data_IF_476829596505
#
_entry.id   IF_476829596505
#
_cell.length_a   1.000
_cell.length_b   1.000
_cell.length_c   1.000
_cell.angle_alpha   90.00
_cell.angle_beta   90.00
_cell.angle_gamma   90.00
#
_symmetry.space_group_name_H-M   'P 1'
#
loop_
_entity.id
_entity.type
_entity.pdbx_description
1 polymer ?
#
# COMPACT_ATOMS: atom_id res chain seq x y z
N UNK A 1 -21.72 -5.52 32.60
CA UNK A 1 -20.90 -4.84 31.28
C UNK A 1 -22.30 -4.85 30.02
N UNK A 2 -22.27 -6.19 29.69
CA UNK A 2 -23.12 -6.89 28.50
C UNK A 2 -24.75 -6.04 28.42
N UNK A 3 -25.48 -5.84 29.56
CA UNK A 3 -26.92 -5.39 29.86
C UNK A 3 -26.85 -3.36 30.48
N UNK A 4 -25.59 -3.24 30.70
CA UNK A 4 -25.48 -1.59 30.65
C UNK A 4 -24.72 -0.68 29.57
N UNK A 5 -23.58 -1.72 28.71
CA UNK A 5 -23.02 -0.74 28.06
C UNK A 5 -21.58 -0.09 28.70
N UNK A 6 -21.92 -0.28 30.26
CA UNK A 6 -20.66 0.62 30.73
C UNK A 6 -18.97 -0.49 31.24
N UNK A 7 -18.01 -0.26 30.70
CA UNK A 7 -16.80 -0.74 31.33
C UNK A 7 -16.56 -0.25 32.69
N UNK A 8 -16.26 -1.13 33.14
CA UNK A 8 -15.96 -0.98 34.86
C UNK A 8 -14.48 0.22 35.03
N UNK A 9 -15.01 0.74 35.92
CA UNK A 9 -13.85 2.20 36.48
C UNK A 9 -12.77 1.43 36.14
N UNK A 10 -11.62 2.05 35.95
CA UNK A 10 -10.13 1.94 35.74
C UNK A 10 -9.69 0.97 34.26
N UNK A 11 -11.02 0.46 33.61
CA UNK A 11 -10.75 0.11 32.72
C UNK A 11 -10.86 1.04 31.42
N UNK A 12 -10.97 2.44 31.54
CA UNK A 12 -10.79 3.64 31.03
C UNK A 12 -9.46 4.20 30.54
N UNK A 13 -8.82 3.53 31.53
CA UNK A 13 -7.47 4.00 31.37
C UNK A 13 -6.15 3.72 30.70
N UNK A 14 -5.24 3.67 30.30
CA UNK A 14 -4.09 3.06 29.52
C UNK A 14 -2.98 3.80 29.46
N UNK A 15 -1.89 3.09 29.24
CA UNK A 15 -0.81 3.85 28.66
C UNK A 15 -0.59 3.54 28.11
N UNK A 16 0.26 4.28 27.08
CA UNK A 16 0.88 4.64 25.38
C UNK A 16 2.68 4.38 25.77
N UNK A 17 3.16 3.08 25.23
CA UNK A 17 4.26 3.19 25.01
C UNK A 17 5.18 3.57 23.91
N UNK A 18 6.20 4.26 23.47
CA UNK A 18 6.83 4.55 22.07
C UNK A 18 7.33 3.85 21.91
N UNK A 19 7.52 3.08 20.83
CA UNK A 19 8.29 2.32 20.01
C UNK A 19 8.62 2.97 18.92
N UNK A 20 9.95 3.01 18.62
CA UNK A 20 11.14 3.58 17.48
C UNK A 20 10.67 2.69 16.51
N UNK A 21 10.57 3.10 15.30
CA UNK A 21 10.45 2.26 14.01
C UNK A 21 11.73 1.79 13.73
N UNK A 22 12.63 2.19 14.10
CA UNK A 22 14.09 1.48 14.20
C UNK A 22 14.88 2.46 12.77
N UNK A 23 14.19 3.48 11.72
CA UNK A 23 14.27 4.26 10.96
C UNK A 23 13.99 5.31 10.71
N UNK A 24 14.93 6.41 10.17
CA UNK A 24 14.98 7.58 10.66
C UNK A 24 15.37 8.29 11.70
N UNK A 25 14.88 10.24 11.60
CA UNK A 25 15.30 10.38 12.97
C UNK A 25 14.83 10.21 14.29
N UNK A 26 15.90 9.59 15.32
CA UNK A 26 14.78 9.94 16.99
C UNK A 26 14.03 10.53 17.33
N UNK A 27 14.70 11.83 17.24
CA UNK A 27 14.17 13.06 17.62
C UNK A 27 12.96 13.45 16.95
N UNK A 28 12.78 12.52 15.66
CA UNK A 28 10.89 13.00 14.83
C UNK A 28 10.01 11.80 15.99
N UNK A 29 8.92 12.40 16.30
CA UNK A 29 7.79 11.50 16.88
C UNK A 29 7.38 10.51 15.73
N UNK A 30 7.49 10.83 14.47
CA UNK A 30 6.73 10.47 13.07
C UNK A 30 7.41 9.27 13.10
N UNK A 31 8.34 8.87 13.86
CA UNK A 31 9.10 7.58 13.43
C UNK A 31 9.00 6.86 14.90
N UNK A 32 7.90 6.74 15.33
CA UNK A 32 7.27 5.87 16.87
C UNK A 32 5.81 5.34 16.32
N UNK A 33 5.66 4.23 16.83
CA UNK A 33 4.59 4.00 17.18
C UNK A 33 4.16 3.76 18.43
N UNK A 34 2.71 4.29 18.60
CA UNK A 34 2.46 4.07 20.39
C UNK A 34 1.68 2.67 20.13
N UNK A 35 2.25 2.30 21.41
CA UNK A 35 1.68 1.04 21.81
C UNK A 35 1.12 0.97 23.29
N UNK A 36 -0.64 0.87 22.89
CA UNK A 36 -1.56 1.30 24.03
C UNK A 36 -1.32 -0.24 24.71
N UNK A 37 -1.23 0.12 26.48
CA UNK A 37 -1.12 -1.16 27.19
C UNK A 37 -2.36 -0.71 28.11
N UNK A 38 -3.52 -1.78 27.72
CA UNK A 38 -4.52 -2.23 28.24
C UNK A 38 -4.31 -3.17 29.19
N UNK A 39 -5.38 -3.63 30.28
CA UNK A 39 -5.62 -4.28 31.27
C UNK A 39 -6.03 -5.41 31.43
N UNK A 40 -5.51 -6.77 31.42
CA UNK A 40 -5.39 -7.66 31.13
C UNK A 40 -6.72 -8.55 31.32
N UNK A 41 -7.37 -8.26 31.85
CA UNK A 41 -8.85 -8.75 32.07
C UNK A 41 -9.56 -7.83 30.80
N UNK A 42 -9.55 -6.53 30.61
CA UNK A 42 -9.77 -6.26 29.25
C UNK A 42 -9.64 -7.02 27.93
N UNK A 43 -8.25 -7.67 27.89
CA UNK A 43 -7.52 -8.35 26.86
C UNK A 43 -8.80 -9.35 26.89
N UNK A 44 -9.08 -10.40 27.86
CA UNK A 44 -9.82 -11.59 28.01
C UNK A 44 -11.25 -11.19 27.34
N UNK A 45 -11.81 -10.21 27.65
CA UNK A 45 -13.08 -9.70 27.17
C UNK A 45 -12.97 -9.06 25.85
N UNK A 46 -12.09 -8.41 25.58
CA UNK A 46 -11.71 -8.31 24.05
C UNK A 46 -11.87 -10.32 22.94
N UNK A 47 -10.87 -10.51 23.64
CA UNK A 47 -10.89 -12.09 22.76
C UNK A 47 -12.37 -12.66 22.91
N UNK A 48 -12.96 -12.83 23.90
CA UNK A 48 -14.64 -13.30 24.03
C UNK A 48 -15.27 -12.40 22.74
N UNK A 49 -15.46 -11.16 22.78
CA UNK A 49 -16.13 -10.43 21.40
C UNK A 49 -15.24 -10.46 20.51
N UNK A 50 -13.88 -10.72 19.85
CA UNK A 50 -13.33 -11.43 18.64
C UNK A 50 -14.00 -13.12 18.40
N UNK A 51 -14.04 -13.47 19.39
CA UNK A 51 -14.61 -14.42 18.60
C UNK A 51 -16.17 -14.44 18.37
N UNK A 52 -17.25 -13.90 19.38
CA UNK A 52 -18.42 -13.98 18.47
C UNK A 52 -18.78 -13.17 17.37
N UNK A 53 -17.68 -11.65 17.64
CA UNK A 53 -17.94 -11.09 16.08
C UNK A 53 -17.73 -12.00 15.46
N UNK A 54 -16.62 -12.45 15.05
CA UNK A 54 -15.73 -12.71 13.74
C UNK A 54 -17.37 -14.10 13.71
N UNK A 55 -18.05 -15.09 14.38
CA UNK A 55 -19.28 -15.85 13.79
C UNK A 55 -20.31 -15.30 13.29
N UNK A 56 -20.35 -13.75 13.36
CA UNK A 56 -21.38 -12.70 13.31
C UNK A 56 -21.53 -12.51 11.77
N UNK A 57 -19.62 -12.43 11.10
CA UNK A 57 -19.42 -11.52 9.97
C UNK A 57 -18.32 -12.39 8.94
N UNK A 58 -19.42 -12.29 7.69
CA UNK A 58 -18.68 -12.81 6.42
C UNK A 58 -17.87 -11.80 6.03
N UNK A 59 -16.30 -11.81 5.99
CA UNK A 59 -14.63 -11.57 5.15
C UNK A 59 -14.40 -12.02 4.63
N UNK A 60 -14.94 -10.81 3.45
CA UNK A 60 -14.17 -11.67 1.82
C UNK A 60 -13.10 -12.45 1.74
N UNK A 61 -12.67 -13.18 0.74
CA UNK A 61 -11.95 -13.90 0.44
C UNK A 61 -10.59 -13.31 0.11
N UNK A 62 -10.45 -12.01 -0.32
CA UNK A 62 -9.19 -10.93 -1.02
C UNK A 62 -8.41 -10.53 0.57
N UNK A 63 -9.21 -10.33 2.09
CA UNK A 63 -8.74 -10.49 3.00
C UNK A 63 -7.63 -11.24 3.53
N UNK A 64 -6.61 -11.43 3.88
CA UNK A 64 -5.59 -12.35 4.56
C UNK A 64 -4.90 -11.42 5.68
N UNK A 65 -5.38 -10.17 5.61
CA UNK A 65 -4.40 -10.12 7.11
C UNK A 65 -5.89 -10.06 8.12
N UNK A 66 -4.80 -10.81 9.29
CA UNK A 66 -5.87 -10.95 10.41
C UNK A 66 -6.88 -11.95 10.48
N UNK A 67 -7.25 -12.68 9.54
CA UNK A 67 -7.97 -13.61 9.42
C UNK A 67 -7.74 -14.94 9.43
N UNK A 68 -7.66 -16.17 10.48
CA UNK A 68 -7.38 -17.32 10.64
C UNK A 68 -7.27 -18.03 9.56
N UNK A 69 -6.32 -18.86 9.69
CA UNK A 69 -5.67 -19.80 8.14
C UNK A 69 -5.50 -18.90 6.93
N UNK A 70 -5.20 -17.49 7.09
CA UNK A 70 -4.31 -16.89 6.12
C UNK A 70 -3.22 -16.18 6.15
N UNK A 71 -2.86 -16.29 5.50
CA UNK A 71 -0.54 -14.91 5.78
C UNK A 71 -0.22 -14.97 4.71
N UNK A 72 0.43 -13.99 4.97
CA UNK A 72 1.20 -12.87 4.29
C UNK A 72 1.56 -14.38 2.86
N UNK A 73 2.26 -15.47 3.03
CA UNK A 73 2.42 -16.30 1.75
C UNK A 73 1.09 -16.34 1.16
N UNK A 74 0.18 -16.12 1.24
CA UNK A 74 -0.42 -16.54 0.64
C UNK A 74 -1.30 -15.22 -0.89
N UNK A 75 -1.33 -14.08 -0.28
CA UNK A 75 -1.25 -12.89 -1.12
C UNK A 75 0.22 -12.66 -2.01
N UNK A 76 1.49 -12.89 -1.31
CA UNK A 76 1.92 -13.62 -2.44
C UNK A 76 2.14 -14.25 -3.09
N UNK A 77 1.70 -14.94 -2.54
CA UNK A 77 1.68 -16.55 -3.99
C UNK A 77 0.93 -16.65 -4.81
N UNK A 78 -0.11 -15.53 -4.80
CA UNK A 78 -1.17 -15.02 -5.25
C UNK A 78 -0.38 -14.26 -6.51
N UNK A 79 0.05 -13.52 -6.06
CA UNK A 79 0.77 -11.93 -7.04
C UNK A 79 1.81 -12.64 -8.09
N UNK A 80 2.41 -13.56 -7.52
CA UNK A 80 3.70 -14.75 -7.88
C UNK A 80 2.95 -15.64 -9.05
N UNK A 81 1.81 -16.08 -9.00
CA UNK A 81 1.31 -17.04 -9.94
C UNK A 81 0.72 -15.93 -10.86
N UNK A 82 -0.33 -14.94 -10.48
CA UNK A 82 -0.62 -14.02 -11.43
C UNK A 82 0.79 -13.44 -12.48
N UNK A 83 1.76 -13.05 -12.12
CA UNK A 83 3.32 -12.51 -12.54
C UNK A 83 3.34 -14.06 -13.81
N UNK A 84 3.71 -15.03 -13.18
CA UNK A 84 4.04 -16.33 -14.11
C UNK A 84 3.55 -16.70 -15.38
N UNK A 85 2.13 -16.36 -14.96
CA UNK A 85 0.94 -16.76 -16.01
C UNK A 85 0.86 -15.62 -16.71
N UNK A 86 1.03 -14.63 -16.64
CA UNK A 86 0.90 -13.52 -17.23
C UNK A 86 2.03 -13.29 -18.12
N UNK A 87 3.20 -13.48 -17.44
CA UNK A 87 4.41 -13.78 -18.26
C UNK A 87 4.42 -14.61 -19.03
N UNK A 88 4.53 -15.84 -18.77
CA UNK A 88 3.98 -17.25 -20.10
C UNK A 88 3.02 -17.04 -21.08
N UNK A 89 2.16 -16.05 -20.78
CA UNK A 89 1.30 -15.66 -22.06
C UNK A 89 1.20 -14.32 -22.74
N UNK A 90 3.15 -14.05 -22.51
CA UNK A 90 3.69 -12.76 -22.95
C UNK A 90 3.09 -11.58 -23.05
N UNK A 91 2.18 -11.43 -21.43
CA UNK A 91 0.91 -9.90 -21.41
C UNK A 91 1.39 -9.31 -20.60
N UNK A 92 1.27 -8.36 -20.35
CA UNK A 92 1.70 -7.04 -18.95
C UNK A 92 0.22 -7.52 -17.89
N UNK A 93 1.17 -7.03 -16.78
CA UNK A 93 0.39 -6.86 -15.57
C UNK A 93 0.72 -5.77 -14.66
N UNK A 94 -0.15 -5.17 -14.52
CA UNK A 94 -0.33 -3.94 -13.39
C UNK A 94 -0.78 -3.74 -11.98
N UNK A 95 0.43 -3.18 -11.39
CA UNK A 95 0.15 -3.73 -10.09
C UNK A 95 0.52 -1.99 -9.10
N UNK A 96 -1.02 -1.93 -8.18
CA UNK A 96 -0.27 -0.37 -7.44
C UNK A 96 -0.81 -1.26 -5.87
N UNK A 97 0.60 -0.67 -5.24
CA UNK A 97 0.58 -1.16 -3.81
C UNK A 97 0.23 0.15 -3.03
N UNK A 98 -0.48 0.02 -2.38
CA UNK A 98 -1.94 0.75 -1.96
C UNK A 98 -1.11 0.88 -0.54
N UNK A 99 -0.69 2.44 0.46
CA UNK A 99 -0.15 2.51 1.79
C UNK A 99 -1.27 3.67 2.06
N UNK A 100 -2.06 3.19 3.31
CA UNK A 100 -2.72 4.08 4.26
C UNK A 100 -2.26 4.94 5.16
N UNK A 101 -2.36 5.82 5.30
CA UNK A 101 -1.73 7.12 6.70
C UNK A 101 -2.64 6.64 7.98
N UNK A 102 -1.48 6.27 8.73
CA UNK A 102 -1.20 5.83 9.88
C UNK A 102 -3.30 5.55 10.42
N UNK A 103 -3.18 3.98 9.48
CA UNK A 103 -4.60 3.11 9.14
C UNK A 103 -5.45 3.15 10.92
N UNK A 104 -5.01 2.68 11.86
CA UNK A 104 -5.21 2.44 13.26
C UNK A 104 -5.58 3.55 13.55
N UNK A 105 -4.50 4.68 13.91
CA UNK A 105 -4.54 5.92 14.48
C UNK A 105 -5.69 6.47 13.88
N UNK A 106 -6.18 6.87 12.51
CA UNK A 106 -7.02 7.47 11.64
C UNK A 106 -8.48 7.11 11.51
N UNK A 107 -9.03 5.69 11.92
CA UNK A 107 -9.97 5.15 12.08
C UNK A 107 -11.13 6.24 12.50
N UNK A 108 -12.30 6.76 11.85
CA UNK A 108 -13.32 7.79 12.82
C UNK A 108 -14.16 6.73 13.67
N UNK A 109 -14.42 7.10 14.81
CA UNK A 109 -15.09 5.63 15.41
C UNK A 109 -16.88 5.82 14.71
N UNK A 110 -17.27 6.81 14.45
CA UNK A 110 -18.75 6.74 13.25
C UNK A 110 -18.93 5.73 12.15
N UNK A 111 -17.60 5.28 11.62
CA UNK A 111 -17.43 4.64 10.81
C UNK A 111 -17.05 4.06 11.11
N UNK A 112 -16.57 2.98 11.90
CA UNK A 112 -16.40 2.10 13.16
C UNK A 112 -17.91 1.36 13.04
N UNK A 113 -18.68 1.85 14.08
CA UNK A 113 -19.97 1.67 14.77
C UNK A 113 -21.01 1.55 13.12
N UNK A 114 -20.84 2.29 12.26
CA UNK A 114 -22.18 2.40 11.00
C UNK A 114 -21.04 0.91 10.42
N UNK A 115 -20.04 0.52 10.38
CA UNK A 115 -19.16 -0.72 9.59
C UNK A 115 -20.18 -1.73 10.27
N UNK A 116 -19.62 -1.60 11.51
CA UNK A 116 -20.25 -3.31 12.29
C UNK A 116 -21.29 -3.73 12.35
N UNK A 117 -22.32 -2.61 12.05
CA UNK A 117 -23.80 -2.30 12.02
C UNK A 117 -24.62 -2.78 10.47
N UNK A 118 -23.58 -2.28 9.21
CA UNK A 118 -23.74 -2.80 7.94
C UNK A 118 -23.31 -4.09 7.51
N UNK A 119 -22.44 -4.83 8.66
CA UNK A 119 -21.85 -6.43 8.39
C UNK A 119 -22.74 -7.01 9.45
N UNK A 120 -23.85 -6.47 10.04
CA UNK A 120 -24.80 -7.56 11.07
C UNK A 120 -24.45 -7.64 12.20
N UNK A 121 -23.33 -6.84 12.53
CA UNK A 121 -23.21 -7.12 14.03
C UNK A 121 -24.22 -6.58 14.74
N UNK A 122 -24.43 -8.10 15.93
CA UNK A 122 -25.50 -7.31 16.91
C UNK A 122 -25.41 -5.85 17.54
N UNK A 123 -26.75 -5.47 17.82
CA UNK A 123 -26.60 -3.94 18.67
C UNK A 123 -25.71 -4.04 19.81
N UNK A 124 -26.34 -5.15 21.23
CA UNK A 124 -25.31 -5.59 21.94
C UNK A 124 -24.05 -5.68 22.21
N UNK A 125 -23.50 -6.00 20.89
CA UNK A 125 -22.03 -6.23 20.49
C UNK A 125 -21.40 -5.11 20.81
N UNK A 126 -22.03 -4.38 19.48
CA UNK A 126 -21.70 -3.37 19.41
C UNK A 126 -21.91 -2.16 20.54
N UNK A 127 -22.21 -2.03 21.07
CA UNK A 127 -22.85 -1.50 22.61
C UNK A 127 -21.51 -1.84 23.40
N UNK A 128 -21.68 -3.03 23.91
CA UNK A 128 -20.22 -3.25 24.65
C UNK A 128 -18.91 -2.61 23.80
N UNK A 129 -18.66 -2.89 22.46
CA UNK A 129 -17.53 -2.17 22.04
C UNK A 129 -17.29 -0.68 22.12
N UNK A 130 -18.88 -0.17 21.65
CA UNK A 130 -18.73 1.71 21.97
C UNK A 130 -18.27 1.87 23.14
N UNK A 131 -18.66 1.14 24.29
CA UNK A 131 -18.40 1.36 25.76
C UNK A 131 -16.15 1.41 25.87
N UNK A 132 -16.17 0.51 25.50
CA UNK A 132 -14.49 0.15 25.65
C UNK A 132 -14.09 1.82 25.11
N UNK A 133 -14.43 2.41 24.21
CA UNK A 133 -14.30 3.32 23.62
C UNK A 133 -14.42 5.11 24.26
N UNK A 134 -15.39 4.71 25.23
CA UNK A 134 -16.28 5.90 26.02
C UNK A 134 -15.40 6.39 26.72
N UNK A 135 -14.67 7.62 26.98
CA UNK A 135 -14.23 8.25 28.05
C UNK A 135 -12.37 7.68 27.51
N UNK A 136 -12.36 7.15 27.29
CA UNK A 136 -10.89 6.89 27.05
C UNK A 136 -9.99 7.43 27.26
N UNK A 137 -8.73 7.38 28.59
CA UNK A 137 -8.02 8.16 28.61
C UNK A 137 -6.88 7.68 28.23
N UNK A 138 -5.44 8.08 27.91
CA UNK A 138 -4.53 7.79 28.42
C UNK A 138 -3.26 8.93 28.20
N UNK A 139 -1.70 8.29 29.18
CA UNK A 139 -0.78 8.69 29.76
C UNK A 139 0.90 8.22 28.37
N UNK A 140 1.19 8.90 28.01
CA UNK A 140 2.68 8.83 27.42
C UNK A 140 3.81 8.29 28.31
N UNK A 141 4.56 7.29 28.42
CA UNK A 141 5.62 6.74 29.34
C UNK A 141 6.69 6.76 28.38
N UNK A 142 7.79 7.62 28.98
CA UNK A 142 8.78 7.65 28.10
C UNK A 142 9.78 8.02 29.54
N UNK A 143 11.12 7.07 29.74
CA UNK A 143 11.90 6.65 30.74
C UNK A 143 11.42 7.01 31.90
N UNK A 144 10.30 6.33 32.36
CA UNK A 144 9.94 6.09 33.60
C UNK A 144 8.93 7.05 33.93
N UNK A 145 8.82 7.90 33.34
CA UNK A 145 8.04 8.91 33.39
C UNK A 145 6.71 9.19 32.77
N UNK A 146 5.70 9.64 33.19
CA UNK A 146 4.22 9.83 32.87
C UNK A 146 3.85 10.98 32.18
N UNK A 147 3.24 11.67 30.86
CA UNK A 147 2.66 12.63 30.44
C UNK A 147 2.01 12.76 31.49
N UNK A 148 0.63 14.23 31.27
CA UNK A 148 -0.72 14.50 31.90
C UNK A 148 -1.45 13.33 30.88
N UNK A 149 -2.89 13.29 31.50
CA UNK A 149 -3.53 12.41 31.17
C UNK A 149 -4.49 13.37 29.57
N UNK A 150 -4.58 12.35 28.83
CA UNK A 150 -5.19 12.72 27.89
C UNK A 150 -6.47 12.32 26.90
N UNK A 151 -7.11 12.88 26.38
CA UNK A 151 -8.33 11.59 25.76
C UNK A 151 -8.25 11.57 24.22
N UNK A 152 -8.57 9.93 23.89
CA UNK A 152 -8.47 9.69 22.61
C UNK A 152 -9.40 9.30 22.10
N UNK A 153 -10.15 10.35 21.21
CA UNK A 153 -11.22 10.05 20.52
C UNK A 153 -11.23 9.92 19.28
N UNK A 154 -10.40 9.52 18.09
CA UNK A 154 -10.17 8.71 17.11
C UNK A 154 -9.40 7.53 16.81
N UNK A 155 -9.67 6.86 16.28
CA UNK A 155 -8.83 5.58 15.68
C UNK A 155 -8.94 4.26 16.90
N UNK A 156 -8.28 3.28 16.08
CA UNK A 156 -8.44 1.60 17.36
C UNK A 156 -7.57 1.54 17.77
N UNK A 157 -7.89 0.94 19.10
CA UNK A 157 -6.24 0.68 20.12
C UNK A 157 -5.28 -0.29 19.55
N UNK A 158 -4.24 0.60 19.42
CA UNK A 158 -2.75 -0.48 19.03
C UNK A 158 -2.57 -1.05 19.83
N UNK A 159 -2.07 -2.55 20.23
CA UNK A 159 -2.21 -3.25 21.42
C UNK A 159 -3.75 -4.13 21.95
N UNK A 160 -4.63 -3.42 21.13
CA UNK A 160 -6.05 -4.41 21.53
C UNK A 160 -5.79 -5.49 20.86
N UNK A 161 -6.97 -6.71 21.39
CA UNK A 161 -6.71 -7.62 20.94
C UNK A 161 -7.78 -7.83 19.97
N UNK A 162 -8.64 -6.98 19.98
CA UNK A 162 -10.08 -6.88 19.34
C UNK A 162 -9.47 -5.70 17.74
N UNK A 163 -8.59 -4.70 17.96
CA UNK A 163 -8.89 -3.75 16.84
C UNK A 163 -8.21 -3.94 15.78
N UNK A 164 -7.32 -5.49 15.23
CA UNK A 164 -7.14 -5.85 14.63
C UNK A 164 -8.52 -6.47 13.53
N UNK A 165 -9.43 -6.91 14.41
CA UNK A 165 -10.95 -7.37 13.87
C UNK A 165 -11.23 -5.90 13.31
N UNK A 166 -11.64 -5.59 14.48
CA UNK A 166 -12.25 -3.79 13.77
C UNK A 166 -12.15 -3.33 12.92
N UNK A 167 -10.61 -2.67 12.88
CA UNK A 167 -9.97 -2.34 11.55
C UNK A 167 -10.36 -3.06 10.07
N UNK A 168 -10.09 -4.35 10.46
CA UNK A 168 -10.59 -5.22 8.66
C UNK A 168 -11.64 -5.17 8.62
N UNK A 169 -12.68 -4.70 9.66
CA UNK A 169 -14.25 -4.72 9.02
C UNK A 169 -14.51 -3.66 8.74
N UNK A 170 -13.85 -2.52 8.82
CA UNK A 170 -13.77 -0.98 8.30
C UNK A 170 -13.99 -1.36 6.83
N UNK A 171 -12.46 -1.94 6.84
CA UNK A 171 -12.18 -1.65 5.19
C UNK A 171 -13.25 -2.94 4.70
N UNK A 172 -13.58 -4.14 5.14
CA UNK A 172 -14.56 -4.63 4.37
C UNK A 172 -16.53 -3.85 4.13
N UNK A 173 -16.18 -3.26 4.89
CA UNK A 173 -17.57 -2.32 4.94
C UNK A 173 -17.43 -0.97 3.76
N UNK A 174 -16.42 -0.46 3.94
CA UNK A 174 -15.45 0.50 3.12
C UNK A 174 -16.14 0.16 1.75
N UNK A 175 -15.10 -1.18 1.23
CA UNK A 175 -14.69 -1.56 -0.22
C UNK A 175 -15.98 -2.37 -0.71
N UNK A 176 -17.09 -2.53 0.29
CA UNK A 176 -18.24 -3.84 -0.74
C UNK A 176 -18.63 -3.56 -2.14
N UNK A 177 -19.05 -1.63 -1.83
CA UNK A 177 -19.66 -0.87 -2.82
C UNK A 177 -18.52 -0.92 -4.20
N UNK A 178 -17.37 -0.99 -4.43
CA UNK A 178 -15.94 -0.57 -5.36
C UNK A 178 -15.02 -1.52 -5.97
N UNK A 179 -15.10 -2.57 -5.04
CA UNK A 179 -14.37 -3.69 -4.97
C UNK A 179 -14.13 -4.63 -6.29
N UNK A 180 -13.53 -5.11 -6.64
CA UNK A 180 -13.68 -6.92 -7.82
C UNK A 180 -13.85 -7.84 -7.41
N UNK A 181 -13.33 -8.21 -6.35
CA UNK A 181 -12.52 -8.96 -5.82
C UNK A 181 -11.27 -9.88 -6.26
N UNK A 182 -11.12 -11.36 -5.86
CA UNK A 182 -9.78 -12.04 -6.29
C UNK A 182 -9.93 -12.35 -7.48
N UNK A 183 -8.73 -12.29 -7.99
CA UNK A 183 -7.49 -12.16 -7.51
C UNK A 183 -6.80 -10.52 -7.71
N UNK A 184 -7.76 -9.83 -8.23
CA UNK A 184 -7.62 -8.36 -8.68
C UNK A 184 -7.65 -7.20 -7.63
N UNK A 185 -7.71 -7.65 -6.47
CA UNK A 185 -7.28 -6.95 -5.27
C UNK A 185 -7.21 -7.76 -3.47
N UNK A 186 -5.97 -7.33 -3.46
CA UNK A 186 -5.66 -7.95 -2.50
C UNK A 186 -5.34 -7.24 -1.16
N UNK A 187 -6.11 -7.44 0.17
CA UNK A 187 -6.05 -6.89 1.00
C UNK A 187 -5.02 -7.89 2.36
N UNK A 188 -4.15 -7.01 3.42
CA UNK A 188 -3.33 -7.57 4.28
C UNK A 188 -3.45 -5.98 4.94
N UNK A 189 -4.89 -6.28 6.18
CA UNK A 189 -4.69 -5.51 6.67
C UNK A 189 -4.84 -3.89 5.97
N UNK A 190 -3.78 -3.36 6.35
CA UNK A 190 -3.87 -1.84 5.73
C UNK A 190 -2.83 -1.58 4.41
N UNK A 191 -2.52 -3.15 4.06
CA UNK A 191 -1.48 -3.12 3.05
C UNK A 191 -2.66 -3.52 1.93
N UNK A 192 -2.76 -2.60 0.61
CA UNK A 192 -3.73 -2.95 -0.52
C UNK A 192 -2.73 -3.27 -2.18
N UNK A 193 -2.96 -4.50 -2.47
CA UNK A 193 -2.23 -4.58 -3.44
C UNK A 193 -3.55 -4.53 -4.49
N UNK A 194 -3.35 -3.57 -5.73
CA UNK A 194 -4.73 -3.64 -6.92
C UNK A 194 -4.23 -4.15 -7.85
N UNK A 195 -4.64 -4.87 -8.40
CA UNK A 195 -3.91 -5.87 -9.86
C UNK A 195 -4.68 -5.17 -10.93
N UNK A 196 -4.81 -5.31 -12.59
CA UNK A 196 -5.26 -5.02 -13.50
C UNK A 196 -4.68 -5.02 -14.58
N UNK A 197 -5.06 -5.48 -15.86
CA UNK A 197 -4.75 -5.80 -17.22
C UNK A 197 -4.09 -4.76 -18.18
N UNK A 198 -4.69 -3.78 -17.29
CA UNK A 198 -4.16 -2.24 -18.06
C UNK A 198 -4.15 -1.57 -17.27
N UNK A 199 -2.92 -0.36 -17.86
CA UNK A 199 -2.61 0.85 -16.94
C UNK A 199 -3.83 1.65 -16.28
N UNK A 200 -4.99 1.97 -17.45
CA UNK A 200 -6.19 2.89 -17.31
C UNK A 200 -7.03 2.36 -16.13
N UNK A 201 -7.40 0.84 -16.13
CA UNK A 201 -7.70 -0.02 -15.84
C UNK A 201 -7.40 0.19 -13.93
N UNK A 202 -6.27 0.17 -14.28
CA UNK A 202 -5.44 0.08 -12.91
C UNK A 202 -4.94 1.56 -11.77
N UNK A 203 -4.84 2.37 -13.07
CA UNK A 203 -5.06 3.60 -11.98
C UNK A 203 -6.70 3.88 -11.64
N UNK A 204 -7.93 3.86 -12.27
CA UNK A 204 -9.33 3.71 -12.57
C UNK A 204 -9.81 3.30 -11.07
N UNK A 205 -9.33 1.75 -10.76
CA UNK A 205 -9.16 0.91 -9.49
C UNK A 205 -8.48 1.78 -8.50
N UNK A 206 -7.37 1.98 -8.60
CA UNK A 206 -6.72 3.04 -7.54
C UNK A 206 -7.40 4.23 -7.35
N UNK A 207 -8.33 5.40 -8.26
CA UNK A 207 -9.01 6.06 -7.33
C UNK A 207 -10.38 5.83 -6.87
N UNK A 208 -11.01 4.67 -7.40
CA UNK A 208 -11.99 4.08 -6.97
C UNK A 208 -11.88 3.94 -5.04
N UNK A 209 -11.07 3.28 -4.84
CA UNK A 209 -10.23 2.99 -3.68
C UNK A 209 -9.67 4.15 -2.81
N UNK A 210 -8.82 4.92 -3.45
CA UNK A 210 -8.67 6.54 -2.63
C UNK A 210 -10.02 6.96 -2.57
N UNK A 211 -11.03 6.81 -3.29
CA UNK A 211 -11.74 7.66 -3.01
C UNK A 211 -13.09 7.26 -2.07
N UNK A 212 -13.11 5.94 -1.98
CA UNK A 212 -13.93 5.10 -1.64
C UNK A 212 -13.28 5.10 0.13
N UNK A 213 -12.11 5.28 0.34
CA UNK A 213 -11.42 5.63 1.38
C UNK A 213 -11.15 6.65 2.05
N UNK A 214 -11.12 7.59 1.69
CA UNK A 214 -11.41 9.25 1.48
C UNK A 214 -12.09 9.97 2.21
N UNK A 215 -13.97 9.25 1.46
CA UNK A 215 -14.83 9.98 1.90
C UNK A 215 -15.24 9.43 3.48
N UNK A 216 -14.78 8.39 3.82
CA UNK A 216 -14.99 8.10 4.99
C UNK A 216 -14.01 8.37 6.30
N UNK A 217 -12.84 9.41 5.87
CA UNK A 217 -11.68 9.85 6.83
C UNK A 217 -10.77 8.64 6.78
N UNK A 218 -10.92 7.84 5.99
CA UNK A 218 -9.12 7.26 5.54
C UNK A 218 -8.65 7.73 4.66
N UNK A 219 -7.12 7.89 4.89
CA UNK A 219 -5.69 8.45 3.92
C UNK A 219 -5.44 8.05 3.44
N UNK A 220 -5.56 7.43 1.57
CA UNK A 220 -3.84 6.75 1.00
C UNK A 220 -3.13 7.98 1.02
N UNK A 221 -1.86 7.29 1.43
CA UNK A 221 -1.03 7.55 1.31
C UNK A 221 -0.32 7.65 -0.34
N UNK A 222 -0.50 8.64 -1.08
CA UNK A 222 -0.05 8.88 -2.38
C UNK A 222 1.32 8.77 -2.99
N UNK A 223 2.26 9.21 -1.87
CA UNK A 223 3.52 9.27 -1.67
C UNK A 223 4.54 7.97 -1.53
N UNK A 224 3.32 7.10 -0.80
CA UNK A 224 4.08 5.56 -0.57
C UNK A 224 3.35 4.78 -1.74
N UNK A 225 2.96 5.16 -2.19
CA UNK A 225 1.92 4.71 -3.09
C UNK A 225 2.53 4.31 -4.33
N UNK A 226 2.80 2.75 -4.94
CA UNK A 226 3.63 2.44 -5.54
C UNK A 226 3.05 1.68 -6.93
N UNK A 227 3.24 1.93 -8.21
CA UNK A 227 3.01 1.42 -8.89
C UNK A 227 4.62 -0.11 -9.90
N UNK A 228 3.90 -1.31 -10.29
CA UNK A 228 4.65 -2.00 -10.57
C UNK A 228 3.57 -2.52 -11.85
N UNK A 229 4.98 -2.80 -13.35
CA UNK A 229 4.50 -3.36 -14.10
C UNK A 229 4.92 -4.41 -14.34
N UNK A 230 4.56 -5.70 -14.10
CA UNK A 230 5.07 -7.01 -14.71
C UNK A 230 4.76 -7.49 -16.31
N UNK A 231 5.48 -8.03 -16.75
CA UNK A 231 5.60 -8.80 -18.00
C UNK A 231 6.94 -8.60 -19.35
N UNK A 232 6.63 -9.05 -20.32
CA UNK A 232 7.30 -8.62 -21.71
C UNK A 232 7.45 -7.52 -21.88
N UNK A 233 8.71 -6.74 -22.43
CA UNK A 233 8.59 -5.18 -23.17
C UNK A 233 8.92 -3.95 -21.69
N UNK A 234 9.17 -5.07 -20.13
CA UNK A 234 9.55 -3.73 -19.52
C UNK A 234 11.19 -3.89 -19.27
N UNK A 235 11.52 -3.93 -20.72
CA UNK A 235 12.80 -2.76 -20.91
C UNK A 235 12.92 -1.90 -20.52
N UNK A 236 12.21 -1.39 -19.60
CA UNK A 236 12.10 0.26 -19.42
C UNK A 236 13.21 0.66 -18.22
N UNK A 237 14.02 -0.27 -17.73
CA UNK A 237 15.09 -0.34 -16.61
C UNK A 237 16.31 -0.68 -16.78
N UNK A 238 16.45 -1.85 -18.03
CA UNK A 238 17.89 -1.60 -18.33
C UNK A 238 18.83 -1.18 -19.29
N UNK A 239 19.24 0.00 -18.29
CA UNK A 239 20.11 0.58 -18.55
C UNK A 239 21.64 -0.10 -19.49
N UNK A 240 20.85 -0.66 -20.87
CA UNK A 240 22.11 -1.75 -21.75
C UNK A 240 22.64 -0.51 -22.43
N UNK A 241 23.15 0.56 -22.03
CA UNK A 241 23.71 1.63 -22.53
C UNK A 241 23.83 2.90 -22.01
N UNK A 242 24.95 3.33 -22.18
CA UNK A 242 25.85 4.73 -21.15
C UNK A 242 24.69 5.82 -21.54
N UNK A 243 23.52 5.95 -22.20
CA UNK A 243 22.86 6.81 -22.54
C UNK A 243 20.98 6.43 -23.00
N UNK A 244 20.11 6.96 -22.41
CA UNK A 244 18.62 6.57 -22.48
C UNK A 244 18.53 7.88 -23.64
N UNK A 245 17.87 7.05 -24.39
CA UNK A 245 17.31 7.68 -26.18
C UNK A 245 15.70 8.37 -25.59
N UNK A 246 16.04 9.74 -25.93
CA UNK A 246 14.79 10.91 -25.45
C UNK A 246 13.69 10.36 -26.08
N UNK A 247 13.60 9.58 -26.82
CA UNK A 247 12.03 9.40 -27.80
C UNK A 247 11.31 7.46 -27.03
N UNK A 248 12.38 6.45 -26.76
CA UNK A 248 12.32 5.45 -27.15
C UNK A 248 12.63 4.84 -25.09
N UNK A 249 13.62 5.84 -24.70
CA UNK A 249 13.98 5.66 -23.35
C UNK A 249 14.71 4.48 -23.26
N UNK A 250 15.17 3.51 -24.18
CA UNK A 250 16.30 2.56 -24.45
C UNK A 250 17.85 2.96 -24.59
N UNK A 251 18.73 2.15 -24.23
CA UNK A 251 19.91 2.18 -24.03
C UNK A 251 20.07 2.50 -25.67
N UNK A 252 21.31 3.66 -25.58
CA UNK A 252 21.63 4.18 -27.31
C UNK A 252 22.69 3.66 -27.77
N UNK A 253 22.96 3.16 -28.54
CA UNK A 253 24.05 2.64 -29.16
C UNK A 253 24.93 3.73 -30.17
N UNK A 254 26.29 3.47 -30.79
CA UNK A 254 26.97 4.25 -31.38
C UNK A 254 25.86 5.14 -33.00
N UNK A 255 24.95 4.74 -33.15
CA UNK A 255 23.82 5.05 -34.33
C UNK A 255 23.15 5.75 -33.71
N UNK A 256 23.72 7.27 -33.32
CA UNK A 256 22.93 7.73 -32.21
C UNK A 256 22.95 9.29 -32.19
N UNK A 257 22.15 10.45 -32.31
CA UNK A 257 21.90 11.91 -32.46
C UNK A 257 21.57 12.57 -31.03
N UNK A 258 22.80 13.69 -30.45
CA UNK A 258 22.49 14.28 -29.47
C UNK A 258 21.00 15.30 -29.73
N UNK A 259 20.15 15.41 -29.22
CA UNK A 259 19.19 16.63 -29.19
C UNK A 259 19.97 17.75 -28.61
N UNK A 260 19.91 18.82 -29.52
CA UNK A 260 20.20 20.32 -29.13
C UNK A 260 19.40 21.37 -27.47
N UNK A 261 18.26 20.94 -27.38
CA UNK A 261 17.22 21.16 -26.38
C UNK A 261 17.12 20.46 -25.11
N UNK A 262 17.33 18.94 -25.32
CA UNK A 262 16.76 18.44 -23.87
C UNK A 262 18.42 17.57 -23.46
N UNK A 263 19.40 17.61 -24.10
CA UNK A 263 20.64 17.58 -24.17
C UNK A 263 20.64 15.38 -24.49
N UNK A 264 19.38 15.01 -24.77
CA UNK A 264 19.43 13.67 -24.55
C UNK A 264 19.40 12.96 -26.03
N UNK A 265 20.29 11.66 -26.25
CA UNK A 265 20.62 11.06 -26.96
C UNK A 265 19.21 10.54 -27.84
N UNK A 266 19.47 10.26 -28.99
CA UNK A 266 18.23 9.84 -30.12
C UNK A 266 18.67 8.57 -30.85
N UNK A 267 18.04 7.39 -30.70
CA UNK A 267 18.36 6.62 -31.91
C UNK A 267 17.83 6.73 -33.33
N UNK A 268 18.75 6.20 -34.29
CA UNK A 268 18.74 6.19 -35.59
C UNK A 268 17.58 5.86 -36.39
N UNK A 269 16.40 4.42 -35.63
CA UNK A 269 14.84 4.44 -35.70
C UNK A 269 14.46 5.52 -34.91
N UNK A 270 14.25 6.10 -34.20
CA UNK A 270 13.91 7.31 -33.53
C UNK A 270 14.12 8.75 -33.86
N UNK A 271 14.79 8.70 -34.85
CA UNK A 271 14.83 10.04 -35.51
C UNK A 271 14.22 9.95 -36.86
N UNK A 272 13.98 11.39 -37.52
CA UNK A 272 12.86 11.22 -38.94
C UNK A 272 13.95 11.20 -39.60
N UNK A 273 15.65 11.47 -39.82
CA UNK A 273 16.40 11.22 -40.15
C UNK A 273 16.51 9.95 -41.29
N UNK A 274 16.65 10.11 -42.43
CA UNK A 274 16.51 9.13 -43.75
C UNK A 274 18.48 9.01 -44.01
N UNK A 275 18.88 8.09 -44.18
CA UNK A 275 20.01 7.95 -44.39
C UNK A 275 21.55 7.55 -43.22
N UNK A 276 22.56 8.76 -43.71
CA UNK A 276 24.04 7.86 -42.29
C UNK A 276 23.35 9.14 -41.37
N UNK A 277 23.65 8.98 -39.94
CA UNK A 277 23.60 10.08 -39.13
C UNK A 277 24.88 11.12 -39.12
N UNK A 278 24.85 12.30 -39.59
CA UNK A 278 25.63 13.35 -39.64
C UNK A 278 25.73 14.25 -38.29
N UNK A 279 26.84 14.49 -37.77
CA UNK A 279 26.66 15.36 -36.49
C UNK A 279 25.88 16.74 -37.33
N UNK A 280 24.93 16.53 -36.06
CA UNK A 280 24.06 17.86 -36.40
C UNK A 280 23.64 18.74 -35.00
N UNK A 281 24.52 19.92 -34.98
CA UNK A 281 24.72 20.55 -33.45
C UNK A 281 22.73 21.03 -33.29
N UNK A 282 22.04 21.52 -34.30
CA UNK A 282 20.74 22.11 -34.24
C UNK A 282 20.12 20.66 -34.41
N UNK A 283 20.08 19.55 -34.51
CA UNK A 283 19.21 18.44 -34.27
C UNK A 283 18.03 18.54 -32.73
N UNK A 284 16.35 18.95 -33.23
CA UNK A 284 15.78 18.55 -32.14
C UNK A 284 15.09 17.53 -32.30
N UNK A 285 14.67 16.88 -31.51
CA UNK A 285 13.95 15.34 -31.18
C UNK A 285 12.44 15.56 -31.38
N UNK A 286 11.78 14.84 -31.91
CA UNK A 286 10.88 14.83 -32.44
C UNK A 286 9.95 15.03 -30.87
N UNK A 287 9.88 14.46 -29.83
CA UNK A 287 9.74 14.75 -28.68
C UNK A 287 9.95 16.29 -28.34
N UNK A 288 10.89 17.18 -28.36
CA UNK A 288 11.04 18.54 -28.13
C UNK A 288 10.06 19.37 -29.48
N UNK A 289 10.07 18.51 -30.23
CA UNK A 289 9.23 19.32 -31.56
C UNK A 289 7.75 19.10 -31.42
N UNK A 290 7.18 18.42 -29.87
CA UNK A 290 6.22 17.74 -29.81
C UNK A 290 4.99 16.93 -31.09
N UNK A 291 6.12 16.57 -31.50
CA UNK A 291 5.55 15.97 -33.08
C UNK A 291 5.62 14.36 -32.24
N UNK A 292 6.03 13.77 -31.59
CA UNK A 292 6.31 11.94 -31.01
C UNK A 292 5.13 12.04 -29.55
N UNK A 293 4.86 11.09 -29.70
CA UNK A 293 4.15 10.72 -29.02
C UNK A 293 5.42 9.07 -29.01
N UNK A 294 5.40 8.64 -27.93
CA UNK A 294 5.56 7.43 -28.19
C UNK A 294 5.71 6.19 -28.54
N UNK A 295 6.47 5.85 -29.76
CA UNK A 295 6.35 5.02 -30.60
C UNK A 295 5.84 3.57 -30.48
N UNK A 296 6.13 3.67 -29.65
CA UNK A 296 6.26 1.79 -28.63
C UNK A 296 5.56 1.76 -27.86
N UNK A 297 4.19 2.61 -27.35
CA UNK A 297 3.06 1.93 -26.23
C UNK A 297 4.10 1.69 -25.02
N UNK A 298 4.85 1.83 -24.67
CA UNK A 298 6.01 1.85 -23.13
C UNK A 298 5.23 3.07 -22.11
N UNK A 299 4.34 2.26 -21.18
CA UNK A 299 4.27 3.03 -19.87
C UNK A 299 4.88 4.11 -19.86
N UNK A 300 4.56 5.04 -19.21
CA UNK A 300 5.49 6.08 -18.94
C UNK A 300 6.15 5.95 -17.37
N UNK A 301 7.33 6.42 -16.92
CA UNK A 301 8.41 5.71 -15.77
C UNK A 301 7.29 6.59 -14.45
N UNK A 302 6.50 7.51 -15.31
CA UNK A 302 5.82 8.34 -13.76
C UNK A 302 4.24 8.65 -14.32
N UNK A 303 3.41 8.15 -13.60
CA UNK A 303 1.82 8.77 -14.19
C UNK A 303 1.20 9.74 -13.08
N UNK A 304 0.29 10.71 -13.60
CA UNK A 304 0.08 11.55 -12.12
C UNK A 304 -1.42 10.69 -11.95
N UNK A 305 -1.98 10.91 -10.82
CA UNK A 305 -3.15 10.58 -9.85
C UNK A 305 -3.45 11.68 -9.44
N UNK A 306 -4.25 12.76 -9.80
CA UNK A 306 -4.92 13.52 -8.93
C UNK A 306 -3.91 14.18 -8.17
N UNK A 307 -3.44 14.67 -8.99
CA UNK A 307 -2.11 15.96 -8.98
C UNK A 307 -0.60 15.09 -8.04
N UNK A 308 -0.62 14.30 -8.29
CA UNK A 308 0.44 12.92 -7.77
C UNK A 308 1.25 12.69 -8.92
N UNK A 309 2.49 12.86 -8.77
CA UNK A 309 3.47 11.86 -9.64
C UNK A 309 3.54 10.49 -9.06
N UNK A 310 3.13 9.68 -9.77
CA UNK A 310 3.39 8.00 -9.52
C UNK A 310 4.34 7.60 -10.06
N UNK A 311 5.66 6.99 -9.36
CA UNK A 311 6.73 6.18 -10.44
C UNK A 311 6.29 5.10 -10.33
N UNK A 312 7.08 4.33 -11.28
CA UNK A 312 6.95 3.02 -11.20
C UNK A 312 8.01 2.61 -11.15
N UNK A 313 8.00 1.03 -10.02
CA UNK A 313 9.15 0.66 -9.23
C UNK A 313 9.62 -0.54 -10.30
N UNK A 314 10.77 -1.32 -10.44
CA UNK A 314 11.07 -2.29 -10.88
C UNK A 314 11.17 -3.77 -9.95
N UNK A 315 11.09 -3.05 -8.97
CA UNK A 315 10.84 -3.75 -7.57
C UNK A 315 10.31 -3.34 -6.33
N UNK A 316 9.40 -3.96 -5.31
CA UNK A 316 8.85 -3.38 -4.71
C UNK A 316 8.88 -4.57 -3.39
N UNK A 317 8.87 -3.89 -2.42
CA UNK A 317 8.87 -5.13 -1.10
C UNK A 317 7.08 -4.97 -0.16
N UNK A 318 6.83 -6.18 -1.00
CA UNK A 318 5.15 -6.50 -0.26
C UNK A 318 5.16 -7.43 0.27
N UNK A 319 4.99 -7.07 1.69
CA UNK A 319 4.50 -7.66 3.20
C UNK A 319 5.71 -8.79 3.33
N UNK A 320 6.89 -7.92 3.47
CA UNK A 320 7.99 -8.11 3.45
C UNK A 320 8.92 -9.49 2.96
N UNK A 321 8.27 -9.54 1.43
CA UNK A 321 8.56 -10.29 0.43
C UNK A 321 9.07 -9.25 -0.59
N UNK A 322 10.29 -9.42 -1.84
CA UNK A 322 10.30 -8.94 -2.30
C UNK A 322 10.45 -9.59 -3.95
N UNK A 323 9.19 -8.17 -4.37
CA UNK A 323 8.65 -8.68 -5.61
C UNK A 323 9.44 -8.12 -6.85
N UNK A 324 9.66 -8.50 -7.94
CA UNK A 324 9.90 -8.05 -9.65
C UNK A 324 9.43 -7.88 -10.14
N UNK A 325 9.58 -6.77 -11.11
CA UNK A 325 8.92 -6.42 -12.34
C UNK A 325 9.29 -7.61 -13.41
N UNK A 326 10.26 -8.66 -13.00
CA UNK A 326 10.49 -9.16 -14.12
C UNK A 326 9.75 -10.37 -14.30
N UNK A 327 9.23 -10.87 -12.29
CA UNK A 327 8.86 -11.94 -12.08
C UNK A 327 10.25 -12.56 -10.99
N UNK A 328 9.73 -14.16 -10.85
CA UNK A 328 10.99 -15.07 -10.14
C UNK A 328 11.06 -14.44 -9.03
N UNK A 329 12.48 -15.28 -8.11
CA UNK A 329 12.40 -15.27 -6.51
C UNK A 329 13.99 -14.87 -6.30
N UNK A 330 14.66 -14.70 -7.19
CA UNK A 330 16.16 -14.63 -7.03
C UNK A 330 16.21 -13.46 -5.86
N UNK A 331 15.37 -12.07 -6.49
CA UNK A 331 16.11 -10.88 -5.56
C UNK A 331 14.76 -11.09 -4.25
N UNK A 332 13.88 -12.07 -3.85
CA UNK A 332 13.40 -12.15 -2.81
C UNK A 332 14.77 -13.23 -2.31
N UNK A 333 14.83 -14.42 -2.16
CA UNK A 333 16.20 -15.06 -2.08
C UNK A 333 17.46 -14.48 -1.54
N UNK A 334 17.96 -13.17 -2.30
CA UNK A 334 18.88 -12.91 -2.26
C UNK A 334 18.54 -12.01 -0.97
N UNK A 335 17.54 -11.07 -1.15
CA UNK A 335 17.14 -9.86 0.31
C UNK A 335 17.38 -10.83 1.52
N UNK A 336 16.52 -11.48 1.64
CA UNK A 336 16.79 -12.61 3.06
C UNK A 336 17.88 -13.13 3.14
N UNK A 337 18.67 -13.95 2.31
CA UNK A 337 20.00 -14.07 2.66
C UNK A 337 20.95 -12.78 3.72
N UNK A 338 20.76 -11.52 2.78
CA UNK A 338 21.66 -10.39 3.61
C UNK A 338 20.96 -10.10 4.43
N UNK A 339 19.83 -10.50 5.22
CA UNK A 339 18.91 -9.67 6.16
C UNK A 339 19.47 -11.02 7.18
N UNK A 340 19.72 -12.46 6.94
CA UNK A 340 19.91 -13.04 7.73
C UNK A 340 21.80 -13.13 7.91
N UNK A 341 22.20 -12.39 7.19
CA UNK A 341 23.71 -12.24 7.18
C UNK A 341 23.86 -10.61 8.17
N UNK A 342 23.20 -10.43 7.90
CA UNK A 342 22.60 -9.05 9.09
C UNK A 342 23.54 -7.52 8.50
N UNK A 343 23.27 -7.91 6.94
CA UNK A 343 23.94 -6.80 5.90
C UNK A 343 23.28 -5.66 5.68
N UNK A 344 22.29 -5.94 6.03
CA UNK A 344 20.69 -5.00 5.17
C UNK A 344 19.74 -4.84 6.26
#
# INVERSE_FOLDING_TARGET
>A
MFSSGKVLKGWEESIILNLYKGKGDALDCGNYRGLKLTDQVMKLLERVLDAFVRDMVDIDSMQFGFVPGRGTTDAIFIIRQLQEKYMAANKPLYFAFVDLEKAFDRVPRKVLWWALRSLGVEEWAVRVIQGMYTNVRSRVRVNGQYSEEFGVEVGVHQGSVLSPLLFILVLEALSREFRTGVPWELLYADDLAVIAESLNECIDKLKAWKDGMESRGLRVNMKKTKLMISGPGLNLLRDSGSHPCAVCRTGVGVNSIQCCRCKLWVHKKCCVIKGKILPNPDYVCSRCCGIARPIDGRPATQFEVDGTQLGVEASFCYLGDMLCAEGGCELAIATRMLYRLGKV
#
